data_IF_779206970534
#
_entry.id   IF_779206970534
#
_cell.length_a   1.000
_cell.length_b   1.000
_cell.length_c   1.000
_cell.angle_alpha   90.00
_cell.angle_beta   90.00
_cell.angle_gamma   90.00
#
_symmetry.space_group_name_H-M   'P 1'
#
loop_
_entity.id
_entity.type
_entity.pdbx_description
1 polymer ?
#
# COMPACT_ATOMS: atom_id res chain seq x y z
N UNK A 1 -3.40 -13.12 -0.53
CA UNK A 1 -5.00 -13.58 -0.31
C UNK A 1 -5.05 -13.80 -2.01
N UNK A 2 -6.19 -14.44 -1.97
CA UNK A 2 -7.21 -14.25 -3.68
C UNK A 2 -7.68 -13.27 -3.45
N UNK A 3 -7.76 -12.21 -3.98
CA UNK A 3 -9.24 -11.38 -4.12
C UNK A 3 -10.90 -11.82 -4.38
N UNK A 4 -10.71 -12.96 -4.83
CA UNK A 4 -11.79 -13.46 -5.49
C UNK A 4 -12.58 -14.25 -4.46
N UNK A 5 -12.17 -15.27 -3.92
CA UNK A 5 -12.59 -16.15 -2.29
C UNK A 5 -11.93 -15.49 -1.37
N UNK A 6 -11.03 -15.03 -1.26
CA UNK A 6 -10.62 -13.89 0.10
C UNK A 6 -9.95 -15.30 0.73
N UNK A 7 -9.60 -16.05 0.05
CA UNK A 7 -8.48 -17.09 0.93
C UNK A 7 -7.28 -17.11 0.82
N UNK A 8 -6.65 -17.48 2.09
CA UNK A 8 -4.99 -17.11 1.88
C UNK A 8 -4.29 -18.57 0.79
N UNK A 9 -3.92 -17.82 0.22
CA UNK A 9 -3.30 -18.70 -0.94
C UNK A 9 -1.77 -19.32 -0.26
N UNK A 10 -0.81 -18.40 0.02
CA UNK A 10 0.17 -18.73 0.76
C UNK A 10 0.78 -17.63 2.34
N UNK A 11 1.28 -18.19 3.03
CA UNK A 11 2.02 -17.21 4.11
C UNK A 11 3.18 -17.87 4.33
N UNK A 12 4.30 -16.76 4.50
CA UNK A 12 5.40 -16.49 5.35
C UNK A 12 5.94 -16.07 6.35
N UNK A 13 6.83 -16.86 7.24
CA UNK A 13 6.51 -16.44 8.82
C UNK A 13 7.93 -16.04 8.77
N UNK A 14 7.81 -14.54 9.81
CA UNK A 14 8.87 -13.96 9.76
C UNK A 14 9.65 -14.44 10.97
N UNK A 15 11.15 -13.50 11.16
CA UNK A 15 11.54 -13.95 12.19
C UNK A 15 10.82 -13.65 13.92
N UNK A 16 11.10 -14.31 14.32
CA UNK A 16 10.97 -13.42 16.05
C UNK A 16 11.31 -12.58 16.07
N UNK A 17 10.71 -11.69 16.63
CA UNK A 17 10.97 -10.34 16.81
C UNK A 17 11.13 -9.30 15.65
N UNK A 18 10.67 -9.86 14.26
CA UNK A 18 10.83 -9.05 13.14
C UNK A 18 9.49 -8.49 12.71
N UNK A 19 9.08 -7.33 12.75
CA UNK A 19 7.94 -6.65 12.20
C UNK A 19 7.96 -6.51 10.71
N UNK A 20 7.22 -6.24 10.07
CA UNK A 20 6.83 -5.96 8.47
C UNK A 20 6.27 -4.47 8.94
N UNK A 21 6.69 -3.47 7.77
CA UNK A 21 6.90 -1.89 8.27
C UNK A 21 6.01 -1.57 6.61
N UNK A 22 6.56 -1.86 5.83
CA UNK A 22 6.15 -1.58 4.15
C UNK A 22 6.29 -2.55 3.46
N UNK A 23 4.94 -2.77 2.73
CA UNK A 23 4.83 -3.76 1.72
C UNK A 23 4.64 -2.96 -0.07
N UNK A 24 5.25 -3.66 -0.90
CA UNK A 24 4.64 -2.67 -1.66
C UNK A 24 5.23 -3.67 -3.22
N UNK A 25 4.01 -3.79 -4.32
CA UNK A 25 4.30 -4.44 -5.65
C UNK A 25 5.31 -3.96 -6.35
N UNK A 26 6.30 -4.68 -7.16
CA UNK A 26 7.60 -3.78 -7.57
C UNK A 26 7.33 -4.96 -8.95
N UNK A 27 7.22 -3.63 -10.14
CA UNK A 27 7.36 -4.70 -11.17
C UNK A 27 9.34 -4.05 -12.03
N UNK A 28 10.03 -5.53 -11.37
CA UNK A 28 11.91 -4.70 -11.38
C UNK A 28 11.83 -5.42 -13.42
N UNK A 29 12.69 -5.09 -13.81
CA UNK A 29 13.49 -5.73 -14.82
C UNK A 29 14.85 -6.06 -14.45
N UNK A 30 15.39 -7.42 -14.16
CA UNK A 30 16.37 -7.80 -13.57
C UNK A 30 17.72 -7.82 -14.72
N UNK A 31 18.88 -6.58 -14.40
CA UNK A 31 20.30 -7.01 -14.51
C UNK A 31 20.34 -8.10 -15.23
N UNK A 32 20.20 -8.93 -16.02
CA UNK A 32 21.03 -10.07 -16.46
C UNK A 32 22.29 -9.81 -16.83
N UNK A 33 23.37 -10.71 -16.23
CA UNK A 33 24.96 -10.87 -16.20
C UNK A 33 25.10 -12.24 -17.71
N UNK A 34 23.58 -12.24 -18.19
CA UNK A 34 24.01 -13.52 -19.58
C UNK A 34 22.42 -13.31 -20.54
N UNK A 35 22.74 -13.25 -21.99
CA UNK A 35 21.99 -13.25 -22.96
C UNK A 35 20.75 -14.44 -23.08
N UNK A 36 20.11 -15.15 -21.95
CA UNK A 36 19.86 -16.28 -21.72
C UNK A 36 18.04 -15.81 -20.76
N UNK A 37 18.09 -14.83 -20.33
CA UNK A 37 16.75 -14.71 -19.55
C UNK A 37 15.66 -13.46 -20.45
N UNK A 38 14.41 -13.94 -20.02
CA UNK A 38 13.57 -13.07 -21.10
C UNK A 38 13.57 -11.68 -20.16
N UNK A 39 13.69 -10.46 -21.01
CA UNK A 39 13.25 -9.10 -20.50
C UNK A 39 12.31 -8.91 -20.44
N UNK A 40 11.60 -9.60 -20.08
CA UNK A 40 10.25 -9.19 -19.55
C UNK A 40 9.98 -8.93 -18.19
N UNK A 41 9.42 -7.95 -18.12
CA UNK A 41 8.57 -7.13 -16.53
C UNK A 41 8.40 -8.46 -15.75
N UNK A 42 9.33 -8.56 -15.07
CA UNK A 42 8.73 -9.46 -14.01
C UNK A 42 7.97 -8.65 -12.45
N UNK A 43 6.68 -9.08 -12.08
CA UNK A 43 6.60 -9.27 -10.66
C UNK A 43 6.90 -9.39 -9.41
N UNK A 44 7.46 -8.37 -8.58
CA UNK A 44 7.72 -8.41 -7.08
C UNK A 44 6.85 -8.04 -6.38
N UNK A 45 6.86 -8.62 -4.84
CA UNK A 45 6.50 -8.23 -3.54
C UNK A 45 7.53 -7.92 -3.06
N UNK A 46 8.05 -6.78 -2.59
CA UNK A 46 8.93 -6.21 -1.80
C UNK A 46 8.02 -5.78 -0.43
N UNK A 47 8.90 -6.52 0.42
CA UNK A 47 8.66 -6.42 2.02
C UNK A 47 9.78 -5.36 2.71
N UNK A 48 9.66 -4.99 3.72
CA UNK A 48 10.58 -4.42 4.52
C UNK A 48 10.47 -4.86 5.60
N UNK A 49 11.01 -5.25 6.20
CA UNK A 49 10.90 -5.77 8.00
C UNK A 49 12.27 -4.79 8.87
N UNK A 50 11.99 -4.83 10.39
CA UNK A 50 12.83 -4.27 11.47
C UNK A 50 12.48 -5.23 12.57
N UNK A 51 13.70 -5.01 12.91
CA UNK A 51 13.73 -6.27 14.49
C UNK A 51 13.63 -5.24 15.48
N UNK A 52 12.73 -5.56 16.35
CA UNK A 52 12.63 -4.61 17.65
C UNK A 52 13.14 -5.90 18.60
N UNK A 53 14.30 -5.36 19.18
CA UNK A 53 15.09 -6.16 20.06
C UNK A 53 14.78 -5.58 21.68
N UNK A 54 14.80 -6.67 22.42
CA UNK A 54 13.94 -6.72 23.95
C UNK A 54 14.60 -5.32 25.02
N UNK A 55 16.15 -4.92 24.34
CA UNK A 55 16.47 -3.81 24.42
C UNK A 55 16.07 -2.34 24.98
N UNK A 56 14.85 -2.60 23.86
CA UNK A 56 13.97 -1.13 23.59
C UNK A 56 15.35 0.16 23.05
N UNK A 57 15.21 1.38 23.03
CA UNK A 57 15.43 2.29 22.44
C UNK A 57 17.01 2.02 22.78
N UNK A 58 17.55 1.72 23.13
CA UNK A 58 19.05 1.44 23.97
C UNK A 58 19.97 0.78 23.10
N UNK A 59 19.14 -0.07 22.11
CA UNK A 59 19.74 -0.93 21.40
C UNK A 59 19.01 -0.89 19.78
N UNK A 60 20.41 -0.64 18.93
CA UNK A 60 20.48 -0.44 17.40
C UNK A 60 19.53 -1.27 16.80
N UNK A 61 18.66 -0.95 16.29
CA UNK A 61 17.37 -2.52 15.09
C UNK A 61 18.25 -2.17 14.33
N UNK A 62 17.99 -3.29 13.94
CA UNK A 62 18.66 -3.56 12.07
C UNK A 62 17.40 -3.94 11.28
N UNK A 63 17.71 -4.37 10.03
CA UNK A 63 16.63 -4.55 9.43
C UNK A 63 16.62 -5.06 8.22
N UNK A 64 15.57 -6.31 7.23
CA UNK A 64 15.41 -6.33 6.53
C UNK A 64 14.63 -6.30 4.92
N UNK A 65 15.45 -6.71 3.82
CA UNK A 65 14.42 -6.53 2.18
C UNK A 65 14.23 -7.85 2.37
N UNK A 66 13.22 -8.32 1.77
CA UNK A 66 12.36 -9.73 1.35
C UNK A 66 11.88 -9.22 0.25
N UNK A 67 12.30 -9.84 -1.20
CA UNK A 67 12.05 -9.71 -1.98
C UNK A 67 11.13 -10.92 -2.90
N UNK A 68 9.99 -11.47 -2.72
CA UNK A 68 8.97 -12.36 -3.22
C UNK A 68 8.45 -12.48 -4.93
N UNK A 69 9.42 -13.26 -5.69
CA UNK A 69 8.95 -13.09 -7.17
C UNK A 69 7.01 -13.80 -7.05
N UNK A 70 6.47 -12.86 -8.13
CA UNK A 70 4.93 -13.63 -8.08
C UNK A 70 4.98 -14.83 -9.19
N UNK A 71 4.82 -16.11 -8.69
CA UNK A 71 4.91 -17.15 -9.64
C UNK A 71 3.69 -16.55 -10.48
N UNK A 72 3.11 -16.41 -12.05
CA UNK A 72 1.76 -16.48 -12.34
C UNK A 72 1.71 -17.82 -12.79
N UNK A 73 1.00 -18.57 -12.63
CA UNK A 73 0.32 -19.42 -12.96
C UNK A 73 -0.46 -19.69 -14.23
N UNK A 74 -0.76 -18.81 -15.03
CA UNK A 74 -0.71 -18.93 -16.49
C UNK A 74 0.03 -19.17 -17.04
N UNK A 75 1.92 -19.28 -16.87
CA UNK A 75 2.67 -19.87 -17.12
C UNK A 75 2.79 -20.95 -16.72
N UNK A 76 1.79 -21.72 -17.40
CA UNK A 76 1.89 -23.40 -17.27
C UNK A 76 2.99 -24.38 -18.09
N UNK A 77 4.02 -24.49 -17.08
CA UNK A 77 5.04 -25.14 -17.73
C UNK A 77 4.22 -27.03 -16.99
N UNK A 78 4.57 -28.08 -18.19
CA UNK A 78 4.06 -29.19 -18.35
C UNK A 78 5.69 -29.62 -17.33
N UNK A 79 5.28 -30.74 -16.88
CA UNK A 79 6.32 -31.76 -16.24
C UNK A 79 7.65 -31.59 -17.05
N UNK A 80 7.44 -31.21 -18.16
CA UNK A 80 8.88 -31.17 -19.09
C UNK A 80 10.04 -29.44 -18.81
N UNK A 81 9.26 -28.66 -18.96
CA UNK A 81 9.66 -27.08 -18.22
C UNK A 81 9.33 -26.99 -20.03
N UNK A 82 7.89 -27.05 -20.85
CA UNK A 82 8.06 -26.19 -22.19
C UNK A 82 6.75 -25.46 -21.77
N UNK A 83 7.03 -23.75 -22.67
CA UNK A 83 6.06 -22.84 -22.12
C UNK A 83 4.88 -23.07 -23.18
N UNK A 84 3.62 -23.80 -22.48
CA UNK A 84 2.30 -24.03 -23.14
C UNK A 84 1.41 -22.42 -23.27
N UNK A 85 1.45 -22.45 -24.90
CA UNK A 85 0.55 -21.53 -25.04
C UNK A 85 -0.61 -20.89 -24.29
N UNK A 86 -1.38 -19.51 -24.47
CA UNK A 86 -2.67 -19.35 -23.58
C UNK A 86 -3.69 -20.59 -24.26
N UNK A 87 -4.32 -20.69 -23.67
CA UNK A 87 -5.46 -22.01 -24.37
C UNK A 87 -6.58 -20.56 -24.81
N UNK A 88 -7.09 -21.27 -26.16
CA UNK A 88 -8.15 -20.27 -26.99
C UNK A 88 -9.47 -19.95 -25.87
N UNK A 89 -9.64 -18.67 -25.50
CA UNK A 89 -10.87 -18.54 -25.11
C UNK A 89 -11.95 -18.77 -25.52
N UNK A 90 -13.03 -19.34 -25.05
CA UNK A 90 -14.00 -20.25 -25.67
C UNK A 90 -15.17 -19.14 -25.81
N UNK A 91 -15.06 -19.08 -27.05
CA UNK A 91 -16.18 -18.23 -27.97
C UNK A 91 -17.57 -18.31 -27.44
N UNK A 92 -18.44 -17.64 -27.06
CA UNK A 92 -19.20 -18.04 -26.26
C UNK A 92 -20.40 -17.72 -27.94
N UNK A 93 -19.97 -17.96 -28.61
CA UNK A 93 -20.52 -17.51 -30.03
C UNK A 93 -21.29 -19.48 -30.47
N UNK A 94 -20.47 -20.76 -30.27
CA UNK A 94 -20.71 -21.99 -30.77
C UNK A 94 -21.71 -22.81 -29.62
N UNK A 95 -22.56 -21.92 -29.04
CA UNK A 95 -23.82 -22.73 -28.98
C UNK A 95 -24.88 -22.20 -29.96
N UNK A 96 -25.13 -22.79 -31.11
CA UNK A 96 -26.13 -23.36 -32.16
C UNK A 96 -25.71 -23.71 -33.11
N UNK A 97 -26.61 -25.21 -33.06
CA UNK A 97 -26.69 -26.26 -33.96
C UNK A 97 -26.30 -27.22 -33.69
N UNK A 98 -27.63 -27.76 -32.94
CA UNK A 98 -27.86 -29.50 -33.61
C UNK A 98 -28.68 -30.18 -32.71
N UNK A 99 -29.78 -29.31 -33.48
CA UNK A 99 -31.27 -30.25 -32.70
C UNK A 99 -31.70 -30.97 -34.23
N UNK A 100 -31.60 -32.12 -34.53
CA UNK A 100 -32.56 -32.72 -34.63
C UNK A 100 -32.16 -34.07 -35.65
N UNK A 101 -33.17 -35.04 -35.07
CA UNK A 101 -33.77 -36.69 -35.83
C UNK A 101 -32.48 -37.59 -35.56
N UNK A 102 -32.92 -38.06 -34.59
CA UNK A 102 -33.86 -40.23 -34.70
C UNK A 102 -34.24 -40.54 -33.76
N UNK A 103 -35.25 -40.39 -33.10
CA UNK A 103 -36.34 -41.76 -33.41
C UNK A 103 -36.49 -43.20 -33.22
N UNK A 104 -37.11 -43.88 -32.32
CA UNK A 104 -37.85 -45.31 -32.64
C UNK A 104 -37.81 -45.81 -31.18
N UNK A 105 -38.55 -46.01 -30.15
CA UNK A 105 -38.96 -47.42 -29.71
C UNK A 105 -39.17 -47.33 -28.48
N UNK A 106 -40.19 -47.47 -28.04
CA UNK A 106 -41.21 -48.33 -27.16
C UNK A 106 -40.92 -48.72 -26.08
N UNK A 107 -41.32 -48.78 -24.95
CA UNK A 107 -41.97 -49.80 -23.65
C UNK A 107 -41.07 -49.88 -22.42
N UNK A 108 -42.99 -50.23 -21.71
CA UNK A 108 -43.00 -50.86 -20.37
C UNK A 108 -41.81 -50.39 -19.52
N UNK A 109 -41.82 -50.67 -17.90
CA UNK A 109 -43.32 -50.80 -17.50
C UNK A 109 -42.92 -50.95 -15.80
N UNK A 110 -43.92 -50.04 -14.96
CA UNK A 110 -44.10 -50.64 -13.48
C UNK A 110 -43.11 -50.14 -11.94
N UNK A 111 -43.86 -49.80 -11.12
CA UNK A 111 -43.63 -50.01 -9.92
C UNK A 111 -42.44 -50.31 -9.31
N UNK A 112 -42.45 -50.31 -7.67
CA UNK A 112 -43.08 -49.74 -7.12
C UNK A 112 -42.51 -49.84 -5.33
N UNK A 113 -43.09 -49.32 -4.33
CA UNK A 113 -42.43 -49.97 -2.74
C UNK A 113 -41.64 -49.21 -2.25
N UNK A 114 -41.23 -47.70 -1.67
CA UNK A 114 -41.81 -48.02 -0.10
C UNK A 114 -41.05 -48.58 0.90
N UNK A 115 -40.74 -48.53 2.28
CA UNK A 115 -39.92 -49.31 3.32
C UNK A 115 -39.48 -48.10 4.23
N UNK A 116 -40.32 -47.07 4.95
CA UNK A 116 -39.56 -46.67 6.36
C UNK A 116 -39.37 -47.38 7.35
N UNK A 117 -38.96 -46.59 8.64
CA UNK A 117 -39.05 -47.27 9.98
C UNK A 117 -37.41 -47.31 10.65
N UNK A 118 -37.34 -46.86 12.17
CA UNK A 118 -37.51 -45.67 12.84
C UNK A 118 -36.96 -46.30 14.02
N UNK A 119 -35.70 -45.54 15.24
CA UNK A 119 -36.10 -45.48 16.89
C UNK A 119 -34.98 -46.58 17.43
N UNK A 120 -34.61 -46.50 18.74
CA UNK A 120 -34.84 -45.44 19.56
C UNK A 120 -33.67 -45.60 20.64
N UNK A 121 -33.55 -44.60 21.91
CA UNK A 121 -32.99 -44.53 22.84
C UNK A 121 -32.47 -45.60 23.61
N UNK A 122 -31.32 -45.70 24.57
CA UNK A 122 -31.25 -46.00 25.90
C UNK A 122 -30.16 -45.08 26.48
N UNK A 123 -30.35 -44.12 28.03
CA UNK A 123 -29.59 -43.94 28.47
C UNK A 123 -28.33 -44.72 29.50
N UNK A 124 -27.06 -44.60 30.15
CA UNK A 124 -26.83 -44.92 31.36
C UNK A 124 -25.86 -43.49 31.79
N UNK A 125 -26.06 -42.65 32.84
CA UNK A 125 -24.88 -41.93 33.86
C UNK A 125 -23.99 -43.60 34.87
N UNK A 126 -22.56 -42.26 34.58
CA UNK A 126 -22.15 -42.67 36.81
C UNK A 126 -21.13 -41.94 36.03
N UNK A 127 -21.27 -40.98 37.61
CA UNK A 127 -20.20 -39.75 38.31
C UNK A 127 -18.99 -40.53 38.94
N UNK A 128 -17.79 -39.92 39.00
CA UNK A 128 -16.78 -39.95 40.74
C UNK A 128 -15.58 -39.36 40.10
N UNK A 129 -14.60 -38.83 40.37
CA UNK A 129 -14.55 -37.66 41.74
C UNK A 129 -13.71 -37.99 42.69
N UNK A 130 -12.62 -37.64 42.45
CA UNK A 130 -11.47 -37.94 43.43
C UNK A 130 -10.17 -36.81 43.28
N UNK A 131 -9.38 -36.30 44.11
CA UNK A 131 -8.05 -35.58 44.27
C UNK A 131 -6.76 -36.28 44.93
N UNK A 132 -5.69 -35.11 44.52
CA UNK A 132 -4.44 -35.40 44.76
C UNK A 132 -3.53 -36.40 46.11
N UNK A 133 -2.52 -36.56 45.20
CA UNK A 133 -1.69 -36.16 46.28
C UNK A 133 -0.06 -36.46 46.15
N UNK A 134 1.22 -35.46 46.17
CA UNK A 134 2.25 -35.52 45.90
C UNK A 134 3.22 -36.87 45.71
N UNK A 135 4.01 -36.72 45.52
CA UNK A 135 5.69 -36.67 45.73
C UNK A 135 6.72 -36.23 44.50
N UNK A 136 8.19 -36.04 45.98
CA UNK A 136 9.30 -35.49 45.25
C UNK A 136 9.91 -36.23 44.88
N UNK A 137 11.26 -36.29 44.19
CA UNK A 137 12.78 -36.56 44.38
C UNK A 137 13.65 -35.53 44.03
N UNK A 138 14.28 -34.66 44.64
CA UNK A 138 15.95 -33.32 44.59
C UNK A 138 16.86 -34.51 44.02
N UNK A 139 17.83 -34.41 43.46
CA UNK A 139 18.92 -34.71 42.96
C UNK A 139 19.84 -33.70 42.18
N UNK A 140 20.42 -32.94 42.89
CA UNK A 140 21.82 -32.17 42.40
C UNK A 140 23.52 -32.90 42.37
N UNK A 141 24.30 -32.32 41.61
CA UNK A 141 24.74 -32.65 40.58
C UNK A 141 26.09 -33.41 40.68
N UNK A 142 26.57 -34.00 40.03
CA UNK A 142 28.22 -34.32 39.52
C UNK A 142 28.83 -33.87 38.23
N UNK A 143 29.88 -33.11 38.66
CA UNK A 143 31.14 -32.83 37.69
C UNK A 143 32.04 -33.84 37.22
N UNK A 144 32.36 -34.25 36.41
CA UNK A 144 33.77 -34.39 35.91
C UNK A 144 34.08 -34.40 34.84
N UNK A 145 35.49 -34.26 34.17
CA UNK A 145 36.23 -33.14 32.99
C UNK A 145 35.81 -33.71 31.84
N UNK A 146 36.66 -33.19 31.33
CA UNK A 146 37.42 -33.03 29.87
C UNK A 146 37.89 -34.20 29.11
N UNK A 147 37.79 -34.15 27.89
CA UNK A 147 38.33 -34.88 26.90
C UNK A 147 37.93 -34.37 25.10
N UNK A 148 38.81 -33.90 24.68
CA UNK A 148 38.93 -33.28 23.34
C UNK A 148 38.69 -34.31 22.55
N UNK A 149 37.78 -34.63 21.37
CA UNK A 149 38.01 -34.30 20.06
C UNK A 149 36.82 -34.87 19.52
N UNK A 150 36.88 -34.41 17.74
CA UNK A 150 35.56 -35.04 16.98
C UNK A 150 34.39 -34.52 16.18
N UNK A 151 34.83 -33.11 15.96
CA UNK A 151 34.25 -32.09 14.96
C UNK A 151 34.33 -33.29 13.69
N UNK A 152 33.27 -33.61 13.26
CA UNK A 152 33.06 -34.20 11.77
C UNK A 152 31.37 -34.54 11.54
N UNK A 153 30.25 -34.29 11.96
CA UNK A 153 28.93 -34.64 12.34
C UNK A 153 28.03 -34.04 12.15
N UNK A 154 28.21 -32.47 12.00
CA UNK A 154 27.33 -31.43 12.15
C UNK A 154 27.02 -30.70 10.82
N UNK A 155 27.76 -31.47 9.73
CA UNK A 155 27.21 -31.31 8.45
C UNK A 155 26.20 -32.14 7.38
N UNK A 156 25.83 -33.49 8.04
CA UNK A 156 24.94 -34.25 7.44
C UNK A 156 23.42 -34.15 7.64
N UNK A 157 23.39 -33.45 8.82
CA UNK A 157 22.04 -32.83 9.69
C UNK A 157 21.26 -32.06 8.77
N UNK A 158 22.32 -31.35 8.32
CA UNK A 158 21.55 -29.53 8.05
C UNK A 158 21.29 -29.90 6.10
N UNK A 159 22.32 -30.88 5.54
CA UNK A 159 21.89 -31.29 4.28
C UNK A 159 20.32 -31.75 3.79
N UNK A 160 20.35 -32.96 5.29
CA UNK A 160 19.17 -33.53 5.26
C UNK A 160 17.77 -33.04 5.32
N UNK A 161 17.84 -32.17 6.07
CA UNK A 161 16.98 -30.84 6.41
C UNK A 161 16.47 -30.01 4.70
N UNK A 162 17.58 -29.62 4.46
CA UNK A 162 17.36 -28.75 3.27
C UNK A 162 16.92 -29.98 2.10
N UNK A 163 17.48 -31.18 1.84
CA UNK A 163 16.73 -31.74 0.79
C UNK A 163 15.35 -32.76 1.13
N UNK A 164 15.01 -32.92 2.20
CA UNK A 164 13.70 -32.85 2.42
C UNK A 164 12.39 -32.20 2.22
N UNK A 165 13.07 -30.26 2.51
CA UNK A 165 12.15 -29.56 2.16
C UNK A 165 11.87 -29.58 0.26
N UNK A 166 12.72 -30.50 -0.26
CA UNK A 166 12.52 -30.28 -1.71
C UNK A 166 11.82 -31.58 -2.51
N UNK A 167 10.97 -32.26 -1.83
CA UNK A 167 10.36 -33.43 -2.23
C UNK A 167 9.23 -33.15 -2.01
N UNK A 168 8.64 -32.17 -2.24
CA UNK A 168 6.76 -31.44 -2.10
C UNK A 168 7.24 -30.11 -2.91
N UNK A 169 7.49 -29.87 -4.00
CA UNK A 169 7.28 -28.46 -4.54
C UNK A 169 5.64 -28.70 -4.96
N UNK A 170 4.61 -28.45 -3.92
CA UNK A 170 3.70 -27.44 -3.52
C UNK A 170 3.60 -26.10 -4.88
N UNK A 171 2.58 -26.28 -5.74
CA UNK A 171 2.60 -25.23 -6.56
C UNK A 171 2.89 -23.51 -5.33
N UNK A 172 4.00 -22.87 -5.33
CA UNK A 172 4.22 -21.84 -4.44
C UNK A 172 3.84 -20.45 -5.36
N UNK A 173 3.01 -20.16 -4.76
CA UNK A 173 2.69 -18.40 -5.43
C UNK A 173 3.87 -17.49 -5.51
N UNK A 174 4.44 -17.85 -4.14
CA UNK A 174 6.05 -17.12 -3.66
C UNK A 174 6.50 -17.24 -3.87
N UNK A 175 7.71 -17.15 -4.94
CA UNK A 175 9.09 -17.21 -4.73
C UNK A 175 10.38 -16.03 -3.69
N UNK A 176 10.83 -16.81 -2.79
CA UNK A 176 11.68 -16.00 -2.00
C UNK A 176 12.72 -15.56 -3.30
N UNK A 177 13.40 -14.65 -3.33
CA UNK A 177 13.87 -14.34 -4.74
C UNK A 177 15.21 -13.46 -4.13
N UNK A 178 15.27 -12.70 -2.74
CA UNK A 178 16.50 -12.10 -2.30
C UNK A 178 15.51 -12.01 -1.01
N UNK A 179 16.60 -11.81 0.24
CA UNK A 179 17.11 -11.77 1.88
C UNK A 179 17.69 -10.80 1.62
N UNK A 180 18.16 -9.44 1.96
CA UNK A 180 19.15 -8.77 2.02
C UNK A 180 19.01 -8.28 3.50
N UNK A 181 20.12 -8.01 4.46
CA UNK A 181 19.83 -7.42 5.41
C UNK A 181 20.85 -6.62 5.64
N UNK A 182 20.15 -5.52 6.41
CA UNK A 182 20.63 -4.18 6.57
C UNK A 182 20.96 -3.50 7.64
N UNK A 183 21.83 -2.59 8.09
CA UNK A 183 22.36 -2.35 9.38
C UNK A 183 21.41 -1.26 10.34
N UNK A 184 20.51 -0.58 9.32
CA UNK A 184 19.60 0.00 10.25
C UNK A 184 17.92 -0.81 9.60
N UNK A 185 17.17 0.04 10.21
CA UNK A 185 15.87 -0.61 10.25
C UNK A 185 15.40 -0.11 8.64
N UNK A 186 14.80 -1.11 7.75
CA UNK A 186 14.13 -0.80 6.64
C UNK A 186 12.90 0.03 7.05
N UNK A 187 12.47 1.32 6.74
CA UNK A 187 11.33 1.74 7.01
C UNK A 187 10.81 1.84 6.16
N UNK A 188 11.13 2.09 4.60
CA UNK A 188 9.76 2.49 3.77
C UNK A 188 10.63 1.43 2.66
N UNK A 189 9.75 1.29 1.74
CA UNK A 189 10.15 0.88 0.31
C UNK A 189 9.46 1.43 -0.75
N UNK A 190 9.71 1.32 -1.75
CA UNK A 190 8.85 1.75 -3.23
C UNK A 190 9.80 1.44 -4.64
N UNK A 191 9.25 1.43 -5.82
CA UNK A 191 9.81 1.20 -6.92
C UNK A 191 10.21 2.51 -7.57
N UNK A 192 11.56 2.70 -8.23
CA UNK A 192 12.13 3.82 -8.88
C UNK A 192 12.78 3.64 -10.49
N UNK A 193 11.21 3.82 -11.28
CA UNK A 193 11.41 3.05 -12.74
C UNK A 193 12.11 1.85 -12.70
N UNK A 194 13.16 1.46 -13.01
CA UNK A 194 13.93 -0.40 -12.88
C UNK A 194 14.09 -0.38 -11.60
N UNK A 195 14.54 0.43 -10.54
CA UNK A 195 15.34 -0.02 -9.15
C UNK A 195 14.36 -0.39 -8.21
N UNK A 196 14.83 -0.70 -6.93
CA UNK A 196 14.24 -0.51 -5.69
C UNK A 196 14.73 0.87 -4.79
N UNK A 197 13.66 1.86 -4.07
CA UNK A 197 14.47 2.64 -4.07
C UNK A 197 13.77 2.01 -2.08
N UNK A 198 14.94 2.19 -1.08
CA UNK A 198 14.73 1.23 0.37
C UNK A 198 15.03 2.40 0.99
N UNK A 199 14.35 3.25 2.20
CA UNK A 199 14.85 4.07 3.08
C UNK A 199 15.41 3.41 4.60
N UNK A 200 16.94 3.26 4.47
CA UNK A 200 17.25 2.90 5.72
C UNK A 200 17.09 3.78 6.83
N UNK A 201 16.57 3.39 7.99
CA UNK A 201 16.77 4.54 9.40
C UNK A 201 18.60 4.69 10.02
N UNK A 202 18.81 5.15 10.91
CA UNK A 202 19.91 5.74 11.55
C UNK A 202 20.59 4.35 11.57
N UNK A 203 21.56 3.88 12.26
CA UNK A 203 22.45 3.02 12.15
C UNK A 203 23.82 3.31 13.24
N UNK A 204 24.51 2.30 13.27
CA UNK A 204 26.00 2.69 13.89
C UNK A 204 26.97 3.74 13.17
N UNK A 205 26.89 3.28 11.46
CA UNK A 205 28.17 4.23 10.92
C UNK A 205 27.31 5.35 10.98
N UNK A 206 26.23 5.40 10.47
CA UNK A 206 25.37 6.90 9.96
C UNK A 206 24.37 7.12 11.03
N UNK A 207 24.13 8.53 12.01
CA UNK A 207 23.55 9.04 12.64
C UNK A 207 21.98 9.15 12.25
N UNK A 208 22.12 9.25 10.90
CA UNK A 208 21.13 10.07 9.84
C UNK A 208 20.43 8.75 9.24
N UNK A 209 19.06 8.98 9.02
CA UNK A 209 18.39 8.01 8.10
C UNK A 209 19.02 8.28 6.72
N UNK A 210 18.93 7.71 5.49
CA UNK A 210 19.15 7.37 4.15
C UNK A 210 18.08 6.51 3.21
N UNK A 211 18.22 7.50 1.86
CA UNK A 211 17.44 6.70 0.81
C UNK A 211 18.35 6.11 0.09
N UNK A 212 18.45 4.93 0.02
CA UNK A 212 19.64 4.09 -0.97
C UNK A 212 18.48 3.68 -2.28
N UNK A 213 19.60 3.51 -3.47
CA UNK A 213 19.09 2.65 -4.54
C UNK A 213 19.44 1.70 -5.31
N UNK A 214 18.58 0.71 -5.34
CA UNK A 214 19.71 -0.81 -5.62
C UNK A 214 19.23 -0.75 -7.29
N UNK A 215 19.77 -1.62 -7.60
CA UNK A 215 19.49 -2.64 -8.60
C UNK A 215 19.42 -3.81 -8.47
N UNK A 216 18.60 -4.12 -9.05
CA UNK A 216 17.98 -5.59 -8.69
C UNK A 216 18.48 -6.33 -10.17
N UNK A 217 19.59 -7.50 -9.44
CA UNK A 217 20.30 -8.18 -10.21
C UNK A 217 20.34 -9.94 -9.82
N UNK A 218 20.08 -10.71 -11.01
CA UNK A 218 19.69 -11.98 -10.68
C UNK A 218 21.06 -12.85 -10.59
N UNK A 219 21.35 -13.51 -9.72
CA UNK A 219 22.59 -14.21 -9.60
C UNK A 219 21.98 -16.35 -10.39
N UNK A 220 23.49 -16.34 -11.00
CA UNK A 220 23.30 -17.59 -11.94
C UNK A 220 23.96 -18.82 -11.05
N UNK A 221 22.64 -19.74 -10.33
CA UNK A 221 22.99 -20.80 -9.31
C UNK A 221 21.90 -21.40 -9.41
N UNK A 222 21.51 -22.61 -8.73
CA UNK A 222 20.57 -23.77 -8.74
C UNK A 222 19.65 -23.54 -7.01
N UNK A 223 19.89 -22.05 -6.65
CA UNK A 223 18.42 -21.18 -6.16
C UNK A 223 18.05 -20.29 -6.66
N UNK A 224 18.22 -19.60 -8.01
CA UNK A 224 18.13 -18.36 -8.70
C UNK A 224 17.85 -17.16 -7.47
N UNK A 225 18.79 -17.29 -6.53
CA UNK A 225 19.00 -16.24 -5.44
C UNK A 225 19.44 -14.49 -5.89
N UNK A 226 18.54 -13.65 -6.11
CA UNK A 226 19.02 -12.46 -6.34
C UNK A 226 19.70 -11.60 -5.73
N UNK A 227 20.91 -10.52 -5.92
CA UNK A 227 21.35 -9.64 -5.16
C UNK A 227 20.73 -8.35 -5.56
N UNK A 228 21.05 -7.48 -4.26
CA UNK A 228 20.65 -5.85 -4.46
C UNK A 228 21.97 -5.49 -4.59
N UNK A 229 22.64 -4.72 -6.04
CA UNK A 229 23.86 -3.73 -5.57
C UNK A 229 23.25 -2.33 -5.47
N UNK A 230 23.83 -1.74 -4.47
CA UNK A 230 23.84 0.03 -4.68
C UNK A 230 24.37 0.44 -5.35
N UNK A 231 23.59 1.68 -6.13
CA UNK A 231 23.45 2.43 -7.39
C UNK A 231 23.64 4.03 -6.47
N UNK A 232 22.73 4.26 -6.22
CA UNK A 232 23.07 6.08 -5.57
C UNK A 232 22.43 6.07 -3.88
N UNK A 233 22.83 6.88 -3.26
CA UNK A 233 22.19 7.27 -1.93
C UNK A 233 21.89 9.19 -1.52
N UNK A 234 20.94 9.18 -0.84
CA UNK A 234 20.87 10.50 -0.60
C UNK A 234 20.01 10.49 1.17
N UNK A 235 21.09 11.35 1.92
CA UNK A 235 20.86 11.25 3.65
C UNK A 235 19.83 12.11 3.81
N UNK A 236 18.82 12.01 4.72
CA UNK A 236 17.96 12.49 5.58
C UNK A 236 18.12 12.70 6.67
N UNK A 237 17.53 13.10 7.50
CA UNK A 237 17.53 13.54 8.84
C UNK A 237 17.27 12.06 9.82
N UNK A 238 16.12 12.20 9.97
CA UNK A 238 15.59 11.54 11.19
C UNK A 238 15.31 10.07 10.72
N UNK A 239 13.78 9.86 10.31
CA UNK A 239 13.17 8.68 9.62
C UNK A 239 12.28 8.75 8.50
N UNK A 240 12.57 7.67 7.75
CA UNK A 240 11.32 8.33 6.28
C UNK A 240 9.93 6.87 6.47
N UNK A 241 9.06 7.77 7.20
CA UNK A 241 7.78 7.18 7.10
C UNK A 241 6.96 6.76 5.81
N UNK A 242 7.15 7.54 4.82
CA UNK A 242 6.44 7.54 3.93
C UNK A 242 7.53 7.99 2.39
N UNK A 243 7.27 7.25 1.25
CA UNK A 243 8.15 7.26 -0.05
C UNK A 243 6.78 7.28 -0.87
N UNK A 244 7.04 8.38 -2.06
CA UNK A 244 6.35 8.22 -3.00
C UNK A 244 6.79 8.65 -4.45
N UNK A 245 7.21 7.73 -5.34
CA UNK A 245 7.54 7.72 -6.50
C UNK A 245 6.58 8.66 -7.89
N UNK A 246 7.07 9.69 -8.63
CA UNK A 246 6.40 10.00 -9.93
C UNK A 246 7.87 10.02 -10.77
N UNK A 247 7.79 8.88 -11.90
CA UNK A 247 8.82 8.73 -12.66
C UNK A 247 10.10 8.91 -11.82
N UNK A 248 10.48 9.93 -11.79
CA UNK A 248 11.98 9.84 -11.52
C UNK A 248 11.78 10.91 -10.55
N UNK A 249 11.10 11.63 -9.65
CA UNK A 249 11.00 12.13 -8.45
C UNK A 249 10.26 11.76 -7.69
N UNK A 250 10.95 11.74 -6.07
CA UNK A 250 11.08 11.22 -5.06
C UNK A 250 10.32 12.16 -4.10
N UNK A 251 9.11 11.70 -3.80
CA UNK A 251 8.77 12.43 -2.35
C UNK A 251 8.98 11.59 -1.06
N UNK A 252 9.82 12.24 -0.17
CA UNK A 252 10.12 11.73 1.02
C UNK A 252 9.31 12.06 2.46
N UNK A 253 8.27 11.60 3.23
CA UNK A 253 7.95 12.10 4.23
C UNK A 253 8.79 11.65 5.13
N UNK A 254 9.03 12.75 6.35
CA UNK A 254 10.35 12.65 7.43
C UNK A 254 9.12 12.34 8.32
N UNK A 255 9.57 12.08 9.53
CA UNK A 255 8.91 11.41 10.93
C UNK A 255 8.54 13.29 11.41
N UNK A 256 9.75 14.35 11.62
CA UNK A 256 9.94 15.08 11.90
C UNK A 256 10.11 16.64 11.00
N UNK A 257 10.80 16.34 10.22
CA UNK A 257 11.34 17.12 9.13
C UNK A 257 10.64 17.64 7.72
N UNK A 258 8.79 17.41 7.75
CA UNK A 258 8.02 17.51 6.79
C UNK A 258 8.57 16.75 5.50
N UNK A 259 8.25 17.20 4.39
CA UNK A 259 8.32 16.56 3.22
C UNK A 259 9.68 17.11 2.49
N UNK A 260 10.25 15.92 1.96
CA UNK A 260 11.68 16.66 1.24
C UNK A 260 11.07 16.28 -0.42
N UNK A 261 11.49 17.13 -1.74
CA UNK A 261 11.58 16.55 -2.83
C UNK A 261 12.94 16.92 -3.85
N UNK A 262 12.65 15.13 -4.18
CA UNK A 262 14.02 14.57 -4.39
C UNK A 262 13.41 14.61 -6.17
N UNK A 263 14.73 14.42 -7.08
CA UNK A 263 14.60 14.10 -8.35
C UNK A 263 16.06 13.01 -8.73
N UNK A 264 15.42 11.58 -9.11
CA UNK A 264 16.42 10.94 -9.57
C UNK A 264 17.35 11.10 -10.64
N UNK A 265 18.57 11.37 -11.09
CA UNK A 265 19.25 11.54 -12.04
C UNK A 265 20.24 10.10 -12.27
N UNK A 266 18.53 9.23 -13.49
CA UNK A 266 19.86 8.20 -13.67
C UNK A 266 20.98 7.87 -14.56
N UNK A 267 21.41 9.06 -14.99
CA UNK A 267 22.68 9.04 -15.92
C UNK A 267 23.80 9.24 -14.94
N UNK A 268 23.77 9.72 -13.92
CA UNK A 268 24.81 9.88 -13.09
C UNK A 268 24.49 9.52 -11.71
N UNK A 269 23.52 8.53 -11.77
CA UNK A 269 23.28 7.44 -10.43
C UNK A 269 23.04 8.72 -9.34
N UNK A 270 22.23 10.07 -9.41
CA UNK A 270 22.43 10.62 -8.01
C UNK A 270 21.46 11.31 -8.11
N UNK A 271 20.66 11.40 -6.55
CA UNK A 271 19.37 11.79 -6.15
C UNK A 271 19.78 13.62 -5.83
N UNK A 272 18.94 14.60 -6.51
CA UNK A 272 19.47 15.99 -6.45
C UNK A 272 18.13 16.42 -4.99
N UNK A 273 18.28 16.79 -4.42
CA UNK A 273 16.86 17.97 -3.85
C UNK A 273 16.52 19.08 -4.57
N UNK A 274 15.47 19.34 -4.85
CA UNK A 274 14.86 20.38 -5.43
C UNK A 274 13.72 21.00 -4.64
N UNK A 275 13.60 20.74 -3.73
CA UNK A 275 13.07 21.70 -2.58
C UNK A 275 12.45 20.72 -1.31
N UNK A 276 12.31 21.65 -0.46
CA UNK A 276 11.90 21.05 0.81
C UNK A 276 11.04 21.82 1.82
N UNK A 277 10.33 21.24 2.62
CA UNK A 277 9.34 22.27 3.28
C UNK A 277 10.37 23.05 4.47
N UNK A 278 9.72 24.51 4.78
CA UNK A 278 11.02 25.50 5.26
C UNK A 278 10.03 24.87 6.90
N UNK A 279 8.90 24.50 7.36
CA UNK A 279 8.28 23.73 8.73
C UNK A 279 8.47 22.90 8.80
N UNK A 280 8.54 22.84 10.02
CA UNK A 280 9.03 21.32 10.70
C UNK A 280 7.16 20.94 10.88
N UNK A 281 7.11 19.85 10.46
CA UNK A 281 5.97 19.07 10.56
C UNK A 281 6.34 17.41 10.85
N UNK A 282 5.39 16.73 11.48
CA UNK A 282 5.33 15.24 11.79
C UNK A 282 4.48 14.46 10.91
N UNK A 283 4.96 13.76 9.86
CA UNK A 283 4.25 13.13 8.78
C UNK A 283 4.01 12.16 9.39
N UNK A 284 2.75 11.57 8.75
CA UNK A 284 1.61 10.41 9.18
C UNK A 284 2.19 9.60 7.90
N UNK A 285 1.57 10.55 6.80
CA UNK A 285 1.37 9.62 5.98
C UNK A 285 1.51 10.70 4.65
N UNK A 286 2.44 10.82 3.44
CA UNK A 286 1.94 11.54 2.15
C UNK A 286 1.64 11.29 0.76
N UNK A 287 1.62 11.64 0.08
CA UNK A 287 1.03 11.33 -1.67
C UNK A 287 0.96 12.19 -2.38
N UNK A 288 1.40 12.10 -3.87
CA UNK A 288 0.90 13.03 -4.85
C UNK A 288 0.13 12.72 -5.60
N UNK A 289 -0.42 14.26 -5.62
CA UNK A 289 -1.75 14.71 -6.60
C UNK A 289 -1.01 15.68 -8.05
N UNK A 290 -1.49 14.64 -9.33
CA UNK A 290 -1.18 15.44 -10.18
C UNK A 290 -2.27 16.19 -10.91
N UNK A 291 -1.90 17.38 -11.66
CA UNK A 291 -3.02 18.19 -12.38
C UNK A 291 -2.58 18.80 -13.55
N UNK A 292 -2.38 18.10 -14.54
CA UNK A 292 -1.60 18.38 -15.20
C UNK A 292 -1.25 19.55 -15.85
N UNK A 293 -0.54 20.55 -15.99
CA UNK A 293 1.35 20.72 -15.63
C UNK A 293 1.82 20.71 -13.95
N UNK A 294 0.30 20.75 -13.42
CA UNK A 294 0.74 21.24 -11.87
C UNK A 294 1.08 19.70 -10.95
N UNK A 295 2.23 19.74 -10.09
CA UNK A 295 2.27 18.79 -9.50
C UNK A 295 2.00 18.85 -8.21
N UNK A 296 1.67 18.19 -7.17
CA UNK A 296 1.20 19.01 -5.66
C UNK A 296 1.42 17.85 -5.12
N UNK A 297 1.98 17.98 -3.64
CA UNK A 297 2.57 16.91 -2.41
C UNK A 297 1.15 16.98 -1.35
N UNK A 298 0.97 16.12 -1.10
CA UNK A 298 -0.24 15.69 -0.14
C UNK A 298 0.48 15.14 1.31
N UNK A 299 0.38 15.98 2.09
CA UNK A 299 1.21 15.37 3.78
C UNK A 299 0.21 15.50 4.50
N UNK A 300 -0.53 14.02 5.51
CA UNK A 300 -0.74 14.39 6.49
C UNK A 300 -0.40 14.06 7.74
N UNK A 301 -0.48 14.92 8.91
CA UNK A 301 0.37 15.38 10.05
C UNK A 301 -0.47 14.72 11.37
N UNK A 302 0.40 15.06 12.44
CA UNK A 302 0.43 14.44 13.32
C UNK A 302 -1.27 15.15 14.69
N UNK A 303 -1.56 16.63 14.27
CA UNK A 303 -2.24 17.16 14.27
C UNK A 303 -3.77 17.13 13.75
N UNK A 304 -3.89 15.93 12.31
CA UNK A 304 -5.47 15.26 11.61
C UNK A 304 -5.33 16.84 10.66
N UNK A 305 -4.59 17.36 10.27
CA UNK A 305 -4.58 17.66 8.89
C UNK A 305 -4.15 17.62 8.04
N UNK A 306 -4.81 18.07 6.61
CA UNK A 306 -3.93 17.51 5.16
C UNK A 306 -3.29 19.33 4.85
N UNK A 307 -2.47 19.10 4.50
CA UNK A 307 -1.58 20.06 3.40
C UNK A 307 -1.15 19.49 2.38
N UNK A 308 -0.88 20.64 1.66
CA UNK A 308 -0.73 20.46 0.03
C UNK A 308 0.32 21.61 -0.31
N UNK A 309 1.19 20.80 -0.90
CA UNK A 309 2.86 21.98 -0.94
C UNK A 309 3.15 21.85 -3.05
N UNK A 310 3.05 22.72 -3.23
CA UNK A 310 3.40 22.86 -5.03
C UNK A 310 5.36 23.17 -4.61
N UNK A 311 5.86 22.69 -5.97
CA UNK A 311 6.92 22.72 -6.52
C UNK A 311 7.37 24.22 -7.34
N UNK A 312 7.49 25.04 -7.20
CA UNK A 312 7.02 25.85 -8.62
C UNK A 312 8.49 26.77 -8.43
N UNK A 313 9.08 26.53 -9.24
CA UNK A 313 10.98 27.28 -9.05
C UNK A 313 10.62 28.54 -10.16
N UNK A 314 9.97 29.16 -10.26
CA UNK A 314 10.05 30.15 -11.13
C UNK A 314 9.38 31.25 -10.06
N UNK A 315 8.74 31.08 -8.74
CA UNK A 315 8.22 31.89 -8.07
C UNK A 315 9.18 32.18 -6.83
N UNK A 316 10.65 30.93 -6.31
CA UNK A 316 10.94 31.05 -5.29
C UNK A 316 12.55 30.64 -5.69
N UNK A 317 13.46 32.20 -5.78
CA UNK A 317 14.55 31.84 -6.07
C UNK A 317 15.38 30.44 -5.09
N UNK A 318 14.55 30.41 -4.26
CA UNK A 318 14.76 29.12 -3.12
C UNK A 318 14.29 27.97 -3.28
N UNK A 319 14.93 26.83 -3.22
CA UNK A 319 14.31 25.49 -2.83
C UNK A 319 13.69 25.24 -1.90
N UNK A 320 12.67 25.91 -1.74
CA UNK A 320 11.54 25.77 -0.56
C UNK A 320 10.25 25.61 -1.59
N UNK A 321 9.56 24.56 -0.95
CA UNK A 321 8.23 24.10 -0.77
C UNK A 321 7.16 25.18 -0.99
N UNK A 322 6.56 25.34 -1.52
CA UNK A 322 5.36 26.50 -1.37
C UNK A 322 4.25 25.72 -0.65
N UNK A 323 3.90 26.30 0.55
CA UNK A 323 2.75 26.25 0.63
C UNK A 323 1.12 26.18 0.17
N UNK A 324 0.50 25.75 -0.39
CA UNK A 324 -0.23 25.77 -1.51
C UNK A 324 -2.14 25.77 -0.66
N UNK A 325 -2.14 24.86 0.02
CA UNK A 325 -3.15 24.86 0.78
C UNK A 325 -2.90 24.09 2.50
N UNK A 326 -3.91 24.08 2.97
CA UNK A 326 -4.49 23.67 4.49
C UNK A 326 -6.06 23.06 4.89
N UNK A 327 -6.35 21.83 5.39
CA UNK A 327 -7.21 21.51 5.39
C UNK A 327 -7.60 20.33 6.76
N UNK A 328 -7.94 20.98 7.89
CA UNK A 328 -8.30 19.65 8.93
C UNK A 328 -9.30 18.63 8.97
N UNK A 329 -9.13 17.91 8.62
CA UNK A 329 -9.66 16.40 8.40
C UNK A 329 -10.36 16.32 9.50
N UNK A 330 -9.90 16.48 11.01
CA UNK A 330 -10.20 15.87 11.90
C UNK A 330 -10.13 14.18 12.67
N UNK A 331 -9.34 13.34 11.56
CA UNK A 331 -8.85 12.35 12.17
C UNK A 331 -7.06 11.97 11.25
N UNK A 332 -6.57 11.50 12.31
CA UNK A 332 -5.23 11.21 11.37
C UNK A 332 -5.48 10.44 10.12
N UNK A 333 -4.11 10.69 9.50
CA UNK A 333 -4.36 10.32 7.91
C UNK A 333 -3.01 9.05 8.00
N UNK A 334 -3.40 7.92 8.01
CA UNK A 334 -1.38 7.00 7.27
C UNK A 334 -1.84 6.33 6.15
N UNK A 335 -2.49 6.06 5.02
CA UNK A 335 -2.81 5.56 3.71
C UNK A 335 -3.32 6.70 2.80
N UNK A 336 -2.37 6.43 1.54
CA UNK A 336 -3.11 7.17 0.63
C UNK A 336 -2.85 6.16 -0.67
N UNK A 337 -4.34 6.17 -1.53
CA UNK A 337 -3.79 5.87 -3.01
C UNK A 337 -4.31 6.46 -3.52
N UNK A 338 -3.21 6.66 -5.07
CA UNK A 338 -3.35 7.73 -5.86
C UNK A 338 -3.91 7.11 -7.10
N UNK A 339 -5.47 7.48 -8.24
CA UNK A 339 -5.87 7.10 -9.08
C UNK A 339 -6.21 8.05 -10.08
N UNK A 340 -5.87 7.15 -11.20
CA UNK A 340 -6.16 8.24 -12.44
C UNK A 340 -7.52 8.62 -12.45
N UNK A 341 -8.14 9.77 -13.09
CA UNK A 341 -9.01 10.46 -12.75
C UNK A 341 -9.28 10.12 -14.49
N UNK A 342 -10.83 9.53 -15.11
CA UNK A 342 -11.16 10.47 -16.34
C UNK A 342 -11.81 11.37 -16.69
N UNK A 343 -11.10 12.66 -17.12
CA UNK A 343 -11.15 13.42 -17.71
C UNK A 343 -12.00 13.54 -19.11
N UNK A 344 -13.00 13.86 -19.06
CA UNK A 344 -13.75 14.19 -20.39
C UNK A 344 -12.86 14.87 -21.67
N UNK A 345 -11.70 16.10 -21.05
CA UNK A 345 -10.54 16.47 -21.74
C UNK A 345 -9.68 15.58 -21.53
N UNK A 346 -9.97 14.63 -22.72
CA UNK A 346 -8.24 13.72 -22.97
C UNK A 346 -6.97 13.96 -23.08
N UNK A 347 -7.24 15.49 -22.53
CA UNK A 347 -5.69 16.24 -23.35
C UNK A 347 -4.74 15.96 -22.02
N UNK A 348 -5.05 16.41 -20.87
CA UNK A 348 -4.04 16.09 -20.05
C UNK A 348 -4.69 14.69 -18.49
N UNK A 349 -3.36 14.62 -17.55
CA UNK A 349 -3.01 13.45 -17.11
C UNK A 349 -3.71 13.75 -15.74
N UNK A 350 -4.65 13.92 -15.55
CA UNK A 350 -4.79 13.77 -13.85
C UNK A 350 -5.39 13.15 -12.95
N UNK A 351 -4.80 12.75 -11.92
CA UNK A 351 -4.37 12.18 -10.65
C UNK A 351 -5.34 12.41 -9.20
N UNK A 352 -6.34 12.05 -8.87
CA UNK A 352 -6.96 11.90 -7.47
C UNK A 352 -6.08 11.32 -6.42
N UNK A 353 -6.45 11.34 -5.01
CA UNK A 353 -5.55 10.33 -4.23
C UNK A 353 -6.89 10.29 -3.30
N UNK A 354 -7.12 8.91 -3.09
CA UNK A 354 -7.85 8.39 -2.17
C UNK A 354 -7.49 8.35 -0.80
N UNK A 355 -7.26 7.91 0.95
CA UNK A 355 -6.83 8.50 1.50
C UNK A 355 -8.18 7.64 2.82
N UNK A 356 -7.19 6.80 3.98
CA UNK A 356 -7.87 6.22 4.77
C UNK A 356 -7.53 6.71 6.15
N UNK A 357 -8.40 6.79 6.92
CA UNK A 357 -8.00 7.62 8.43
C UNK A 357 -8.29 6.28 9.73
N UNK A 358 -7.56 6.82 10.61
CA UNK A 358 -7.15 5.84 11.33
C UNK A 358 -8.54 5.23 12.04
N UNK A 359 -9.77 6.09 12.20
CA UNK A 359 -11.27 6.48 12.92
C UNK A 359 -11.95 5.89 12.18
N UNK A 360 -11.50 4.93 10.67
CA UNK A 360 -12.69 3.63 9.77
C UNK A 360 -13.05 5.10 8.82
N UNK A 361 -13.13 6.08 8.60
CA UNK A 361 -13.18 6.57 7.76
C UNK A 361 -12.49 6.78 6.46
N UNK A 362 -12.81 6.79 5.40
CA UNK A 362 -12.26 7.02 3.61
C UNK A 362 -13.04 8.25 3.38
N UNK A 363 -11.63 8.89 2.60
CA UNK A 363 -11.79 10.09 1.54
C UNK A 363 -11.19 10.02 0.75
N UNK A 364 -11.36 11.40 -0.23
CA UNK A 364 -10.56 11.35 -1.38
C UNK A 364 -10.37 13.36 -1.56
N UNK A 365 -8.92 13.35 -2.21
CA UNK A 365 -8.48 14.46 -2.30
C UNK A 365 -8.71 14.37 -4.00
N UNK A 366 -9.22 15.64 -4.56
CA UNK A 366 -9.89 15.37 -6.03
C UNK A 366 -9.18 16.77 -6.68
N UNK A 367 -7.87 17.01 -7.73
CA UNK A 367 -8.04 18.52 -8.28
C UNK A 367 -9.15 18.61 -9.12
N UNK A 368 -9.66 19.94 -8.62
CA UNK A 368 -10.58 20.90 -9.11
C UNK A 368 -10.45 22.02 -10.09
N UNK A 369 -10.62 22.08 -11.19
CA UNK A 369 -10.47 23.49 -12.18
C UNK A 369 -10.68 24.86 -11.65
N UNK A 370 -9.67 25.85 -11.92
CA UNK A 370 -10.09 26.81 -10.86
C UNK A 370 -11.46 27.32 -11.26
N UNK A 371 -11.91 27.89 -11.90
CA UNK A 371 -13.43 28.17 -12.20
C UNK A 371 -14.47 27.49 -11.74
N UNK A 372 -14.81 25.95 -11.52
CA UNK A 372 -15.22 24.98 -10.56
C UNK A 372 -14.93 24.91 -8.89
N UNK A 373 -13.37 25.49 -9.18
CA UNK A 373 -13.26 25.68 -7.70
C UNK A 373 -13.63 27.27 -7.01
N UNK A 374 -13.54 28.19 -7.56
CA UNK A 374 -13.93 29.54 -7.08
C UNK A 374 -15.88 29.43 -7.16
N UNK A 375 -16.61 28.87 -8.16
CA UNK A 375 -17.55 28.53 -7.97
C UNK A 375 -18.64 27.83 -6.86
N UNK A 376 -18.11 26.51 -6.69
CA UNK A 376 -18.14 25.90 -5.36
C UNK A 376 -17.51 26.80 -4.35
N UNK A 377 -16.54 27.50 -4.18
CA UNK A 377 -15.64 28.18 -2.55
C UNK A 377 -17.03 29.24 -2.28
N UNK A 378 -17.67 29.90 -3.23
CA UNK A 378 -18.24 31.09 -3.37
C UNK A 378 -20.22 30.30 -2.60
N UNK A 379 -20.14 28.94 -3.15
CA UNK A 379 -21.04 28.02 -2.32
C UNK A 379 -20.64 27.60 -0.72
N UNK A 380 -20.04 27.25 -0.75
CA UNK A 380 -19.39 26.54 0.92
C UNK A 380 -19.55 28.07 1.46
N UNK A 381 -19.34 29.41 1.13
CA UNK A 381 -19.24 30.41 1.91
C UNK A 381 -20.83 30.76 2.47
N UNK A 382 -21.70 30.78 1.49
CA UNK A 382 -23.24 30.94 1.67
C UNK A 382 -23.88 29.64 2.27
N UNK A 383 -23.41 28.40 2.44
CA UNK A 383 -23.73 26.89 2.82
C UNK A 383 -23.77 27.28 4.40
N UNK A 384 -22.17 27.72 5.01
CA UNK A 384 -22.19 28.13 5.91
C UNK A 384 -23.25 28.76 7.14
N UNK A 385 -23.95 29.70 6.47
CA UNK A 385 -25.04 30.56 7.00
C UNK A 385 -25.84 30.52 7.01
N UNK A 386 -26.39 29.80 5.65
CA UNK A 386 -27.83 29.51 5.42
C UNK A 386 -28.40 27.95 5.69
N UNK A 387 -27.50 27.17 6.49
CA UNK A 387 -27.80 25.81 6.38
C UNK A 387 -27.85 25.80 7.86
N UNK A 388 -28.64 25.06 8.77
CA UNK A 388 -28.23 24.38 10.24
C UNK A 388 -27.24 23.20 10.14
N UNK A 389 -26.43 23.60 11.54
CA UNK A 389 -24.99 22.91 11.61
C UNK A 389 -25.51 21.74 13.00
N UNK A 390 -25.08 20.63 12.87
CA UNK A 390 -25.42 19.69 14.07
C UNK A 390 -24.96 20.50 15.21
N UNK A 391 -24.91 20.41 16.11
CA UNK A 391 -24.96 21.11 17.75
C UNK A 391 -24.29 22.87 17.55
N UNK A 392 -24.82 23.54 15.96
CA UNK A 392 -24.71 24.29 16.11
C UNK A 392 -23.15 25.13 15.67
N UNK A 393 -22.40 24.06 15.39
CA UNK A 393 -21.13 24.10 15.27
C UNK A 393 -20.82 24.80 13.47
N UNK A 394 -19.56 25.05 13.89
CA UNK A 394 -19.24 26.42 12.81
C UNK A 394 -17.77 25.26 11.76
N UNK A 395 -18.92 24.76 10.67
CA UNK A 395 -17.63 23.48 9.72
C UNK A 395 -16.83 24.44 8.92
N UNK A 396 -16.72 26.01 9.21
CA UNK A 396 -15.79 26.69 8.20
C UNK A 396 -14.61 26.65 9.52
N UNK A 397 -15.17 26.95 10.86
CA UNK A 397 -13.92 26.62 12.15
C UNK A 397 -13.19 25.57 12.12
N UNK A 398 -14.00 24.26 12.49
CA UNK A 398 -13.37 23.12 12.31
C UNK A 398 -12.64 22.77 11.26
N UNK A 399 -12.76 23.72 10.08
CA UNK A 399 -11.91 22.77 8.93
C UNK A 399 -10.41 23.49 8.52
N UNK A 400 -10.10 24.80 9.71
CA UNK A 400 -9.40 25.33 9.78
C UNK A 400 -8.08 24.77 10.21
N UNK A 401 -6.73 24.64 10.20
CA UNK A 401 -5.43 23.95 10.49
C UNK A 401 -5.24 24.48 11.78
N UNK A 402 -5.17 23.37 12.39
CA UNK A 402 -4.33 23.02 13.72
C UNK A 402 -2.56 23.48 13.62
N UNK A 403 -2.22 23.92 14.14
CA UNK A 403 -0.64 24.22 14.01
C UNK A 403 -0.13 24.45 15.74
N UNK A 404 1.19 24.20 15.68
CA UNK A 404 1.89 24.61 16.66
C UNK A 404 1.71 25.81 16.69
N UNK A 405 2.57 26.19 18.05
CA UNK A 405 2.24 27.90 17.86
C UNK A 405 3.88 28.70 17.99
N UNK A 406 4.75 27.52 17.05
CA UNK A 406 6.06 28.06 16.23
C UNK A 406 5.77 28.59 14.98
N UNK A 407 4.57 28.24 14.62
CA UNK A 407 4.08 28.15 12.53
C UNK A 407 3.31 29.16 12.57
N UNK A 408 4.13 30.34 11.85
CA UNK A 408 3.85 31.66 11.90
C UNK A 408 3.32 31.83 10.18
N UNK A 409 3.37 30.62 9.57
CA UNK A 409 2.85 30.93 8.37
C UNK A 409 1.38 31.03 7.71
N UNK A 410 0.83 32.20 6.87
CA UNK A 410 -0.11 32.57 6.24
C UNK A 410 -1.07 30.95 6.15
N UNK A 411 -2.62 30.79 6.34
CA UNK A 411 -3.63 30.16 6.29
C UNK A 411 -3.86 30.10 5.20
N UNK A 412 -3.79 29.26 4.20
CA UNK A 412 -3.82 28.49 2.84
C UNK A 412 -5.55 27.81 2.68
N UNK A 413 -6.23 28.46 2.57
CA UNK A 413 -8.16 28.39 2.38
C UNK A 413 -8.21 27.29 1.24
N UNK A 414 -7.53 26.85 0.76
CA UNK A 414 -7.75 26.42 -0.46
C UNK A 414 -8.28 24.66 -0.94
N UNK A 415 -8.97 24.35 0.09
CA UNK A 415 -9.60 23.42 -0.06
C UNK A 415 -11.32 23.60 0.26
N UNK A 416 -11.91 22.47 -0.85
CA UNK A 416 -13.15 22.58 -0.41
C UNK A 416 -13.31 21.80 0.48
N UNK A 417 -14.76 22.16 1.61
CA UNK A 417 -15.34 20.64 2.28
C UNK A 417 -16.44 20.07 1.27
N UNK A 418 -16.13 18.87 0.79
CA UNK A 418 -17.17 17.63 0.03
C UNK A 418 -18.24 17.61 1.01
N UNK A 419 -18.37 17.74 2.30
CA UNK A 419 -19.40 17.04 3.12
C UNK A 419 -20.21 18.36 3.21
N UNK A 420 -20.00 19.47 3.35
CA UNK A 420 -20.79 20.47 3.05
C UNK A 420 -21.26 20.69 1.67
N UNK A 421 -20.74 20.65 0.91
CA UNK A 421 -21.10 21.11 -0.72
C UNK A 421 -22.13 19.80 -0.70
N UNK A 422 -22.22 18.58 -0.65
CA UNK A 422 -23.18 17.62 -0.82
C UNK A 422 -24.25 18.20 -0.41
N UNK A 423 -24.23 18.19 0.77
CA UNK A 423 -25.79 19.00 1.21
C UNK A 423 -26.57 19.79 0.17
N UNK A 424 -25.66 20.70 -0.85
CA UNK A 424 -27.08 21.56 -1.68
C UNK A 424 -27.69 20.08 -2.29
N UNK A 425 -27.10 19.08 -2.71
CA UNK A 425 -27.77 18.42 -3.49
C UNK A 425 -28.82 17.95 -3.36
N UNK A 426 -28.87 17.61 -1.74
CA UNK A 426 -30.34 17.51 -0.58
C UNK A 426 -31.22 18.68 -0.39
N UNK A 427 -30.54 19.36 -0.74
CA UNK A 427 -32.12 20.73 -0.84
C UNK A 427 -32.69 20.90 -2.07
N UNK A 428 -34.23 21.67 -1.46
CA UNK A 428 -35.32 21.36 -2.61
C UNK A 428 -34.93 22.37 -3.52
N UNK A 429 -35.29 22.70 -4.43
CA UNK A 429 -35.00 23.05 -6.04
C UNK A 429 -35.47 24.90 -5.78
N UNK A 430 -36.22 25.07 -4.92
CA UNK A 430 -36.14 26.58 -4.55
C UNK A 430 -35.65 26.88 -4.01
N UNK A 431 -34.90 26.78 -2.71
CA UNK A 431 -33.64 26.80 -1.92
C UNK A 431 -31.96 26.70 -3.02
N UNK A 432 -32.06 25.98 -3.54
CA UNK A 432 -31.29 25.91 -4.44
C UNK A 432 -31.12 26.57 -5.29
N UNK A 433 -32.46 27.01 -6.87
CA UNK A 433 -32.24 28.57 -6.89
C UNK A 433 -32.18 29.62 -6.16
N UNK A 434 -32.42 29.74 -5.17
CA UNK A 434 -31.93 30.89 -3.93
C UNK A 434 -30.71 31.22 -3.97
N UNK A 435 -30.00 29.98 -3.35
CA UNK A 435 -28.66 29.93 -3.09
C UNK A 435 -27.70 30.02 -4.21
N UNK A 436 -28.09 29.41 -5.07
CA UNK A 436 -27.53 30.04 -6.26
C UNK A 436 -27.54 31.31 -7.18
N UNK A 437 -28.60 32.01 -7.48
CA UNK A 437 -29.12 33.31 -7.68
C UNK A 437 -28.10 34.16 -6.52
N UNK A 438 -28.27 34.22 -5.46
CA UNK A 438 -27.34 34.58 -4.58
C UNK A 438 -25.80 35.00 -4.72
N UNK A 439 -24.97 33.59 -5.57
CA UNK A 439 -23.74 33.70 -6.21
C UNK A 439 -23.40 34.37 -7.19
N UNK A 440 -24.55 34.56 -8.27
CA UNK A 440 -24.73 34.93 -9.40
C UNK A 440 -24.18 33.72 -10.40
N UNK A 441 -24.86 32.65 -10.20
CA UNK A 441 -24.51 31.38 -10.78
C UNK A 441 -25.80 30.44 -11.05
N UNK A 442 -26.00 29.54 -11.88
CA UNK A 442 -27.17 28.29 -12.03
C UNK A 442 -27.09 27.56 -11.69
N UNK A 443 -28.28 26.47 -11.48
CA UNK A 443 -28.21 25.42 -10.73
C UNK A 443 -27.25 24.02 -11.05
N UNK A 444 -27.59 24.12 -12.88
CA UNK A 444 -26.86 22.98 -13.18
C UNK A 444 -25.54 23.35 -13.26
N UNK A 445 -24.77 24.53 -13.76
CA UNK A 445 -23.55 25.07 -13.20
C UNK A 445 -22.82 24.32 -12.05
N UNK A 446 -23.32 24.52 -11.05
CA UNK A 446 -23.23 23.59 -9.54
C UNK A 446 -23.06 22.21 -9.73
N UNK A 447 -24.12 21.89 -10.06
CA UNK A 447 -24.52 20.52 -10.52
C UNK A 447 -23.82 19.65 -11.04
N UNK A 448 -23.36 20.29 -12.16
CA UNK A 448 -22.33 19.83 -13.13
C UNK A 448 -20.89 19.49 -12.43
N UNK A 449 -20.53 20.76 -11.89
CA UNK A 449 -19.00 20.53 -10.99
C UNK A 449 -19.38 19.81 -10.11
N UNK A 450 -20.30 19.49 -9.54
CA UNK A 450 -19.85 18.46 -8.33
C UNK A 450 -20.15 16.92 -8.83
N UNK A 451 -20.91 16.70 -9.80
CA UNK A 451 -21.38 15.37 -10.82
C UNK A 451 -19.31 15.42 -11.11
N UNK A 452 -18.86 16.04 -11.76
CA UNK A 452 -17.81 15.83 -12.61
C UNK A 452 -16.71 15.53 -11.33
N UNK A 453 -16.61 15.88 -10.18
CA UNK A 453 -15.91 15.38 -8.90
C UNK A 453 -16.47 14.07 -8.48
N UNK A 454 -17.45 13.88 -8.47
CA UNK A 454 -18.37 12.56 -8.30
C UNK A 454 -17.63 11.31 -9.63
N UNK A 455 -17.58 11.54 -10.77
CA UNK A 455 -17.11 11.09 -11.97
C UNK A 455 -15.61 10.94 -12.02
N UNK A 456 -15.00 12.10 -11.48
CA UNK A 456 -13.74 11.70 -10.73
C UNK A 456 -13.39 10.86 -9.73
N UNK A 457 -14.38 9.93 -9.07
CA UNK A 457 -14.29 9.46 -7.94
C UNK A 457 -14.84 7.53 -8.28
N UNK A 458 -15.44 7.83 -9.19
CA UNK A 458 -15.80 6.60 -9.85
C UNK A 458 -14.53 5.46 -10.59
N UNK A 459 -13.70 5.48 -10.47
CA UNK A 459 -12.63 4.56 -10.69
C UNK A 459 -12.95 2.97 -9.86
N UNK A 460 -13.48 3.23 -8.57
CA UNK A 460 -13.57 2.32 -7.60
C UNK A 460 -15.12 0.94 -7.84
N UNK A 461 -15.94 2.06 -8.80
CA UNK A 461 -17.33 0.82 -8.98
C UNK A 461 -16.74 0.44 -10.48
#
# INVERSE_FOLDING_TARGET
VDGRDWLILEKHPLDKDEWGLSLVMLKLKPEATSTCFDKSDHTYIGVSTGYVQDGGEDILSHGRVLLFEVSDPSRRLDDDGVILGPLPMANPAARKGDDKAADGGGSAGAASKEGTSSGTMTDKEKKQGGADTQKSSTVQPTTVHAGAADNANEGEEEEEWVTQTRARQKKTWLRLSCASRFKGIVSALSQLQAHVAVCEGPNEANACARLEVYAWRMDQGPGLTGSLRLIGFFDQLVLVVSIKVVKNYVLLGDLRHSIQWVNWREKDSNLQILAKDATCCDVLGCEIVIDAPAIAMLVADDLRNLRVFQFRPDLSKSNRLQHAAEFHVGAPITSFVRHKVWSASQKLQRFASWFASLDGAAGAVVPVDEHSFRRLYALQGILVNALPHTAALNPRAFRLARRHLTDIAPRQKKILDGALLWRFVSLDAREQARLTCAIGTTVENVLSALRDIDESLSVLC
#
